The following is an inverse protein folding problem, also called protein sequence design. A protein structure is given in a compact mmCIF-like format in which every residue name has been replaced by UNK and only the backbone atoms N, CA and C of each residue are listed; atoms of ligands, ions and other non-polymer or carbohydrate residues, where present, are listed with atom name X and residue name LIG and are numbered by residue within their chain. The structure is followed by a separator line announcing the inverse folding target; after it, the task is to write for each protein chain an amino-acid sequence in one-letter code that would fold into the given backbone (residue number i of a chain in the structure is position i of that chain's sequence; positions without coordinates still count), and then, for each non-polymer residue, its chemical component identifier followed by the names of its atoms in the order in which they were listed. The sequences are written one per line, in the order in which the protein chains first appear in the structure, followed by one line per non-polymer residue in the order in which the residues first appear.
data_IF_730843764152
#
_entry.id   IF_730843764152
#
_cell.length_a   1.000
_cell.length_b   1.000
_cell.length_c   1.000
_cell.angle_alpha   90.00
_cell.angle_beta   90.00
_cell.angle_gamma   90.00
#
_symmetry.space_group_name_H-M   'P 1'
#
loop_
_entity.id
_entity.type
_entity.pdbx_description
1 polymer ?
#
# COMPACT_ATOMS: atom_id res chain seq x y z
N UNK A 1 -27.64 10.08 -4.91
CA UNK A 1 -27.07 11.62 -3.83
C UNK A 1 -25.87 12.28 -4.76
N UNK A 2 -26.46 13.34 -5.26
CA UNK A 2 -25.11 14.06 -6.21
C UNK A 2 -24.38 14.49 -4.96
N UNK A 3 -23.23 13.74 -4.36
CA UNK A 3 -21.89 14.31 -3.54
C UNK A 3 -21.72 15.89 -4.25
N UNK A 4 -21.66 16.60 -3.32
CA UNK A 4 -21.38 17.99 -3.37
C UNK A 4 -20.26 18.22 -3.91
N UNK A 5 -20.17 18.08 -5.66
CA UNK A 5 -19.29 18.98 -6.46
C UNK A 5 -18.54 20.25 -6.14
N UNK A 6 -19.06 21.03 -5.08
CA UNK A 6 -18.74 22.26 -4.58
C UNK A 6 -17.57 22.05 -4.51
N UNK A 7 -16.47 23.12 -4.69
CA UNK A 7 -15.07 23.65 -4.03
C UNK A 7 -15.55 24.44 -2.76
N UNK A 8 -16.60 24.74 -2.13
CA UNK A 8 -16.56 26.29 -0.68
C UNK A 8 -15.57 26.94 -0.37
N UNK A 9 -15.99 28.03 -0.34
CA UNK A 9 -14.20 28.77 -0.15
C UNK A 9 -13.61 28.28 1.21
N UNK A 10 -14.34 27.76 2.36
CA UNK A 10 -13.75 27.45 3.85
C UNK A 10 -13.25 26.05 3.43
N UNK A 11 -13.29 25.27 3.18
CA UNK A 11 -12.92 23.52 2.52
C UNK A 11 -11.96 23.79 1.72
N UNK A 12 -11.75 25.25 0.32
CA UNK A 12 -10.60 25.13 0.07
C UNK A 12 -9.62 26.00 0.87
N UNK A 13 -9.95 26.66 1.45
CA UNK A 13 -9.24 27.45 3.18
C UNK A 13 -8.47 26.30 3.62
N UNK A 14 -9.29 25.31 4.24
CA UNK A 14 -8.23 24.28 5.00
C UNK A 14 -7.62 23.32 3.88
N UNK A 15 -7.94 22.87 3.15
CA UNK A 15 -7.46 22.19 2.07
C UNK A 15 -5.81 22.81 1.54
N UNK A 16 -5.77 24.08 0.99
CA UNK A 16 -5.07 24.87 1.27
C UNK A 16 -3.97 24.52 2.54
N UNK A 17 -4.06 24.90 3.77
CA UNK A 17 -3.24 24.84 4.89
C UNK A 17 -3.27 23.67 5.42
N UNK A 18 -4.01 22.48 5.26
CA UNK A 18 -3.70 20.98 5.45
C UNK A 18 -2.64 20.93 4.38
N UNK A 19 -2.05 21.12 3.11
CA UNK A 19 -0.99 21.10 2.11
C UNK A 19 -0.03 21.65 2.86
N UNK A 20 -0.08 23.07 3.41
CA UNK A 20 1.59 23.29 4.11
C UNK A 20 1.74 22.88 5.31
N UNK A 21 0.50 22.27 6.34
CA UNK A 21 1.15 21.81 7.38
C UNK A 21 1.88 20.19 6.85
N UNK A 22 1.65 19.45 6.44
CA UNK A 22 1.82 18.35 5.49
C UNK A 22 3.67 18.59 5.15
N UNK A 23 3.65 19.20 4.17
CA UNK A 23 4.89 20.34 3.93
C UNK A 23 5.59 19.97 4.89
N UNK A 24 5.14 21.59 5.81
CA UNK A 24 6.17 21.63 6.71
C UNK A 24 6.20 20.64 7.87
N UNK A 25 5.53 19.74 8.00
CA UNK A 25 5.98 18.05 8.15
C UNK A 25 7.25 17.13 7.86
N UNK A 26 7.26 17.41 6.49
CA UNK A 26 8.28 16.83 5.95
C UNK A 26 9.44 17.53 6.38
N UNK A 27 9.79 18.37 6.99
CA UNK A 27 10.74 18.92 7.01
C UNK A 27 11.46 18.70 8.64
N UNK A 28 10.73 17.84 9.19
CA UNK A 28 10.56 16.99 10.62
C UNK A 28 11.07 15.84 10.39
N UNK A 29 10.66 15.38 9.02
CA UNK A 29 10.47 13.65 8.66
C UNK A 29 10.34 13.57 7.19
N UNK A 30 11.43 13.00 6.56
CA UNK A 30 11.96 13.03 5.75
C UNK A 30 11.40 11.52 4.50
N UNK A 31 10.01 10.90 5.41
CA UNK A 31 9.69 10.40 5.20
C UNK A 31 8.14 10.52 5.09
N UNK A 32 7.70 11.38 5.47
CA UNK A 32 6.42 12.01 5.81
C UNK A 32 6.02 12.19 4.45
N UNK A 33 5.90 13.07 3.25
CA UNK A 33 5.88 13.54 2.13
C UNK A 33 6.24 12.57 1.15
N UNK A 34 5.39 11.37 0.50
CA UNK A 34 5.79 10.47 -0.07
C UNK A 34 5.51 10.75 -1.54
N UNK A 35 4.71 11.96 -2.04
CA UNK A 35 4.87 12.69 -3.06
C UNK A 35 3.96 13.90 -3.05
N UNK A 36 4.16 14.77 -3.63
CA UNK A 36 4.32 16.21 -4.20
C UNK A 36 3.97 16.60 -5.69
N UNK A 37 3.03 17.34 -6.23
CA UNK A 37 2.74 17.85 -7.59
C UNK A 37 2.31 18.98 -7.25
N UNK A 38 1.72 19.67 -6.01
CA UNK A 38 1.40 21.41 -6.32
C UNK A 38 2.24 22.15 -6.53
N UNK A 39 1.93 23.51 -6.57
CA UNK A 39 2.69 25.07 -6.31
C UNK A 39 4.03 24.51 -5.95
N UNK A 40 4.99 24.70 -6.34
CA UNK A 40 6.83 24.93 -6.16
C UNK A 40 6.43 25.91 -4.67
N UNK A 41 6.00 26.79 -5.07
CA UNK A 41 5.72 28.46 -4.16
C UNK A 41 4.95 27.86 -2.57
N UNK A 42 4.94 26.46 -2.26
CA UNK A 42 4.20 26.26 -1.46
C UNK A 42 5.33 25.68 -0.51
N UNK A 43 6.28 25.03 -1.57
CA UNK A 43 7.48 23.73 -0.79
C UNK A 43 7.78 24.89 -0.65
N UNK A 44 8.59 26.09 -1.06
CA UNK A 44 9.48 27.31 -1.11
C UNK A 44 8.83 27.81 0.35
N UNK A 45 7.33 28.23 0.35
CA UNK A 45 7.18 28.82 1.90
C UNK A 45 7.47 28.15 3.29
N UNK A 46 7.18 26.48 2.89
CA UNK A 46 7.25 25.75 4.03
C UNK A 46 9.08 25.72 4.61
N UNK A 47 9.81 25.67 3.33
CA UNK A 47 11.40 26.03 3.61
C UNK A 47 11.61 27.32 4.24
N UNK A 48 11.27 28.60 3.95
CA UNK A 48 11.47 29.73 4.49
C UNK A 48 10.88 29.91 5.80
N UNK A 49 9.42 29.56 6.13
CA UNK A 49 9.24 29.39 7.31
C UNK A 49 9.41 28.33 8.61
N UNK A 50 10.14 27.33 8.00
CA UNK A 50 10.59 25.76 9.44
C UNK A 50 9.50 26.13 10.72
N UNK A 51 8.30 25.78 9.86
CA UNK A 51 7.24 25.80 11.39
C UNK A 51 8.17 24.56 12.15
N UNK A 52 8.22 25.43 14.01
CA UNK A 52 7.93 23.71 14.48
C UNK A 52 7.14 23.35 14.50
N UNK A 53 7.80 21.87 15.41
CA UNK A 53 6.51 21.09 15.77
C UNK A 53 5.32 21.40 16.58
N UNK A 54 5.80 22.34 17.78
CA UNK A 54 4.41 23.10 17.99
C UNK A 54 4.12 23.81 17.43
N UNK A 55 4.54 24.31 16.51
CA UNK A 55 3.29 25.77 15.49
C UNK A 55 3.38 24.86 14.51
N UNK A 56 3.25 23.88 13.97
CA UNK A 56 2.27 22.56 13.40
C UNK A 56 1.58 22.40 14.10
N UNK A 57 1.04 21.73 15.21
CA UNK A 57 0.63 20.97 16.17
C UNK A 57 -0.71 22.40 16.68
N UNK A 58 -0.16 23.74 16.81
CA UNK A 58 -1.39 24.76 17.33
C UNK A 58 -2.36 25.07 15.85
N UNK A 59 -1.41 24.93 14.53
CA UNK A 59 -1.99 25.53 13.58
C UNK A 59 -3.24 24.00 12.97
N UNK A 60 -2.85 23.14 13.16
CA UNK A 60 -3.53 22.08 12.89
C UNK A 60 -4.73 21.77 13.79
N UNK A 61 -4.56 22.23 15.16
CA UNK A 61 -5.73 22.43 15.92
C UNK A 61 -6.81 23.52 15.44
N UNK A 62 -6.29 24.32 15.38
CA UNK A 62 -6.56 25.92 14.71
C UNK A 62 -7.72 25.34 13.46
N UNK A 63 -7.04 24.82 12.35
CA UNK A 63 -7.23 24.03 11.01
C UNK A 63 -8.50 23.15 11.30
N UNK A 64 -8.42 22.34 12.37
CA UNK A 64 -9.37 21.15 12.50
C UNK A 64 -10.35 21.87 13.22
N UNK A 65 -10.57 23.19 13.97
CA UNK A 65 -11.58 23.61 14.25
C UNK A 65 -12.45 24.56 13.54
N UNK A 66 -11.94 24.58 12.24
CA UNK A 66 -12.90 25.04 10.83
C UNK A 66 -13.69 24.30 10.64
N UNK A 67 -13.47 22.71 10.66
CA UNK A 67 -13.93 21.51 10.44
C UNK A 67 -15.57 21.11 11.37
N UNK A 68 -15.33 22.22 12.44
CA UNK A 68 -16.54 21.40 13.79
C UNK A 68 -18.19 20.79 13.33
N UNK A 69 -18.38 22.07 12.45
CA UNK A 69 -19.59 21.94 11.51
C UNK A 69 -19.95 21.17 10.44
N UNK A 70 -18.62 20.98 10.00
CA UNK A 70 -18.72 20.13 8.18
C UNK A 70 -18.57 18.75 8.59
N UNK A 71 -19.99 18.26 7.71
CA UNK A 71 -20.84 16.97 7.72
C UNK A 71 -20.33 15.89 6.42
N UNK A 72 -19.92 16.68 5.33
CA UNK A 72 -19.55 16.14 4.20
C UNK A 72 -18.30 15.41 4.17
N UNK A 73 -18.52 14.32 3.10
CA UNK A 73 -17.32 13.72 2.97
C UNK A 73 -15.87 14.10 2.48
N UNK A 74 -15.53 14.81 2.05
CA UNK A 74 -14.25 16.04 2.19
C UNK A 74 -13.99 16.20 3.04
N UNK A 75 -15.32 17.09 4.47
CA UNK A 75 -14.62 17.53 5.18
C UNK A 75 -14.28 16.15 6.42
N UNK A 76 -14.65 15.04 6.02
CA UNK A 76 -14.71 14.30 6.95
C UNK A 76 -13.08 13.59 6.73
N UNK A 77 -12.68 13.55 5.29
CA UNK A 77 -11.38 13.04 5.14
C UNK A 77 -10.69 14.11 5.38
N UNK A 78 -10.81 15.43 5.32
CA UNK A 78 -9.57 16.65 6.26
C UNK A 78 -9.33 16.41 7.25
N UNK A 79 -10.58 16.50 8.07
CA UNK A 79 -10.61 15.88 9.71
C UNK A 79 -9.68 14.52 9.90
N UNK A 80 -9.78 13.41 9.26
CA UNK A 80 -8.93 12.54 9.53
C UNK A 80 -7.75 12.59 9.50
N UNK A 81 -6.99 13.17 8.28
CA UNK A 81 -5.77 13.68 7.78
C UNK A 81 -5.39 14.55 8.39
N UNK A 82 -5.69 15.55 9.33
CA UNK A 82 -5.32 16.57 9.93
C UNK A 82 -5.64 15.79 11.43
N UNK A 83 -5.77 15.17 12.07
CA UNK A 83 -5.51 14.05 12.90
C UNK A 83 -4.37 13.30 13.18
N UNK A 84 -4.50 12.56 11.53
CA UNK A 84 -3.04 12.14 11.54
C UNK A 84 -1.28 12.89 11.75
N UNK A 85 -1.57 14.27 11.42
CA UNK A 85 -0.72 14.95 11.35
C UNK A 85 -0.71 15.29 12.78
N UNK A 86 -1.47 15.88 13.21
CA UNK A 86 -1.50 16.10 14.98
C UNK A 86 -0.73 15.31 15.68
N UNK A 87 -1.27 13.65 15.17
CA UNK A 87 -0.89 12.37 15.79
C UNK A 87 0.86 12.36 15.54
N UNK A 88 0.93 12.55 14.10
CA UNK A 88 2.99 12.31 14.03
C UNK A 88 3.83 13.24 14.51
N UNK A 89 2.81 14.51 14.65
CA UNK A 89 3.90 15.84 15.00
C UNK A 89 3.63 15.34 16.78
N UNK A 90 2.92 14.71 17.85
CA UNK A 90 3.03 14.38 18.53
C UNK A 90 4.39 13.03 19.12
N UNK A 91 4.09 12.54 17.93
CA UNK A 91 5.52 11.14 18.14
C UNK A 91 6.72 11.65 17.76
N UNK A 92 6.78 12.56 17.06
CA UNK A 92 8.58 13.39 16.83
C UNK A 92 8.51 14.18 17.77
N UNK A 93 7.31 14.93 18.82
CA UNK A 93 8.21 15.41 20.15
C UNK A 93 8.12 14.19 20.95
N UNK A 94 8.31 13.56 20.84
CA UNK A 94 8.71 11.98 21.94
C UNK A 94 7.28 11.24 22.62
N UNK A 95 6.31 11.50 21.99
CA UNK A 95 5.10 10.79 22.21
C UNK A 95 5.29 9.46 22.15
N UNK A 96 4.90 8.31 23.00
CA UNK A 96 5.25 6.95 22.62
C UNK A 96 3.52 6.35 22.22
N UNK A 97 3.46 6.06 21.46
CA UNK A 97 1.51 5.40 21.33
C UNK A 97 1.97 3.62 21.44
N UNK A 98 1.14 3.04 21.93
CA UNK A 98 0.91 1.53 21.47
C UNK A 98 0.64 1.68 20.24
N UNK A 99 0.79 -0.01 19.11
CA UNK A 99 0.76 0.21 18.30
C UNK A 99 -1.07 -0.17 17.43
N UNK A 100 -1.68 -0.47 18.32
CA UNK A 100 -3.00 -0.30 18.20
C UNK A 100 -3.50 1.33 18.78
N UNK A 101 -3.17 2.33 19.20
CA UNK A 101 -3.48 3.49 19.17
C UNK A 101 -2.82 4.73 17.87
N UNK A 102 -1.55 4.19 17.69
CA UNK A 102 -0.77 4.73 16.96
C UNK A 102 -1.45 4.52 15.51
N UNK A 103 -1.86 2.92 14.98
CA UNK A 103 -2.22 3.11 14.03
C UNK A 103 -3.99 3.33 13.44
N UNK A 104 -4.48 3.31 14.85
CA UNK A 104 -6.16 4.27 14.66
C UNK A 104 -5.68 5.58 14.23
N UNK A 105 -4.96 6.44 14.83
CA UNK A 105 -4.58 7.72 15.01
C UNK A 105 -4.13 7.93 12.93
N UNK A 106 -2.88 7.33 12.98
CA UNK A 106 -2.40 7.77 11.78
C UNK A 106 -3.31 6.77 10.38
N UNK A 107 -3.61 5.69 10.85
CA UNK A 107 -4.40 5.12 9.18
C UNK A 107 -5.83 4.94 9.60
N UNK A 108 -6.45 5.27 10.57
CA UNK A 108 -7.78 4.88 10.89
C UNK A 108 -8.32 3.81 10.93
N UNK A 109 -7.39 2.74 11.58
CA UNK A 109 -7.96 1.58 11.25
C UNK A 109 -7.16 0.78 12.43
N UNK A 110 -7.53 -0.33 12.93
CA UNK A 110 -7.08 -0.92 13.92
C UNK A 110 -6.89 -2.46 13.51
N UNK A 111 -5.80 -3.37 13.33
CA UNK A 111 -6.09 -5.11 12.89
C UNK A 111 -6.60 -5.86 13.81
N UNK A 112 -7.39 -6.69 13.45
CA UNK A 112 -7.72 -8.28 13.68
C UNK A 112 -6.05 -8.47 14.74
N UNK A 113 -6.73 -9.30 15.52
CA UNK A 113 -5.08 -9.98 16.32
C UNK A 113 -5.32 -11.45 16.19
N UNK A 114 -4.54 -12.18 16.00
CA UNK A 114 -4.05 -13.31 16.02
C UNK A 114 -3.05 -14.30 17.09
N UNK A 115 -3.20 -15.55 18.15
CA UNK A 115 -2.32 -16.37 18.78
C UNK A 115 -1.50 -16.88 17.16
N UNK A 116 -0.37 -17.03 18.13
CA UNK A 116 1.17 -18.17 17.59
C UNK A 116 0.30 -19.21 16.70
N UNK A 117 -0.69 -20.08 17.69
CA UNK A 117 -1.32 -21.16 17.40
C UNK A 117 -2.37 -20.77 16.06
N UNK A 118 -2.94 -19.96 16.22
CA UNK A 118 -3.67 -19.67 14.94
C UNK A 118 -3.61 -19.70 13.56
N UNK A 119 -2.18 -19.33 13.39
CA UNK A 119 -0.87 -19.18 11.99
C UNK A 119 -0.19 -21.24 12.17
N UNK A 120 0.21 -21.29 13.29
CA UNK A 120 0.74 -22.89 13.08
C UNK A 120 -0.25 -23.80 12.42
N UNK A 121 -1.47 -23.49 13.18
CA UNK A 121 -2.54 -24.46 11.98
C UNK A 121 -2.49 -24.09 10.61
N UNK A 122 -2.34 -22.53 10.55
CA UNK A 122 -2.15 -22.70 8.84
C UNK A 122 -0.96 -23.07 8.13
N UNK A 123 0.31 -22.96 8.75
CA UNK A 123 1.50 -23.74 8.46
C UNK A 123 1.50 -25.36 8.32
N UNK A 124 0.76 -25.89 9.15
CA UNK A 124 0.52 -27.53 9.14
C UNK A 124 -0.05 -27.74 7.75
N UNK A 125 -0.92 -26.91 7.26
CA UNK A 125 -1.84 -26.91 5.92
C UNK A 125 -0.30 -26.81 4.87
N UNK A 126 0.19 -26.06 4.89
CA UNK A 126 1.60 -26.08 3.98
C UNK A 126 2.33 -27.55 4.12
N UNK A 127 2.49 -27.65 5.41
CA UNK A 127 3.56 -28.83 6.12
C UNK A 127 3.27 -29.97 4.70
N UNK A 128 1.41 -30.12 4.81
CA UNK A 128 0.49 -31.38 3.86
C UNK A 128 1.14 -30.92 2.58
N UNK A 129 1.27 -29.81 1.99
CA UNK A 129 1.60 -29.83 0.74
C UNK A 129 2.58 -30.35 0.21
N UNK A 130 3.51 -29.94 0.75
CA UNK A 130 5.25 -29.93 0.86
C UNK A 130 6.05 -30.98 1.53
N UNK A 131 5.59 -32.13 1.83
CA UNK A 131 6.25 -33.21 2.76
C UNK A 131 7.56 -33.47 2.41
N UNK A 132 7.91 -33.69 3.43
CA UNK A 132 9.64 -34.07 2.99
C UNK A 132 10.20 -33.88 4.65
N UNK A 133 11.27 -33.84 4.71
CA UNK A 133 12.48 -33.71 6.22
C UNK A 133 12.72 -32.26 6.03
N UNK A 134 13.24 -32.07 6.96
CA UNK A 134 13.36 -30.57 7.55
C UNK A 134 12.25 -29.66 8.68
N UNK A 135 12.59 -28.34 8.43
CA UNK A 135 11.53 -27.36 8.92
C UNK A 135 10.59 -27.15 8.03
N UNK A 136 9.08 -26.97 7.53
CA UNK A 136 8.28 -26.03 7.01
C UNK A 136 8.67 -25.10 6.36
N UNK A 137 9.55 -24.31 6.75
CA UNK A 137 10.21 -22.86 6.12
C UNK A 137 11.07 -23.50 5.43
N UNK A 138 12.25 -24.37 5.61
CA UNK A 138 13.53 -25.29 4.31
C UNK A 138 12.71 -25.38 3.31
N UNK A 139 11.30 -26.26 3.38
CA UNK A 139 10.95 -27.13 2.54
C UNK A 139 9.99 -25.85 1.27
N UNK A 140 9.80 -24.57 2.08
CA UNK A 140 9.06 -23.68 1.17
C UNK A 140 10.26 -22.94 0.47
N UNK A 141 11.45 -22.52 1.31
CA UNK A 141 12.11 -21.68 0.24
C UNK A 141 13.16 -22.77 -0.40
N UNK A 142 13.12 -23.78 -0.29
CA UNK A 142 13.17 -24.77 -1.16
C UNK A 142 12.65 -25.17 -2.48
N UNK A 143 11.59 -24.99 -2.67
CA UNK A 143 10.29 -25.38 -3.24
C UNK A 143 10.15 -23.92 -3.96
N UNK A 144 10.32 -22.55 -3.31
CA UNK A 144 10.08 -21.42 -4.12
C UNK A 144 11.36 -20.94 -4.90
N UNK A 145 13.00 -21.62 -4.47
CA UNK A 145 13.90 -20.87 -5.66
C UNK A 145 13.85 -21.82 -6.48
N UNK A 146 12.69 -22.85 -7.07
CA UNK A 146 13.01 -22.99 -8.10
C UNK A 146 12.04 -21.98 -9.26
N UNK A 147 11.65 -21.04 -8.69
CA UNK A 147 10.67 -19.97 -9.20
C UNK A 147 11.20 -18.38 -9.47
N UNK A 148 13.00 -18.17 -9.12
CA UNK A 148 13.75 -17.04 -9.33
C UNK A 148 13.44 -16.79 -10.87
N UNK A 149 13.56 -15.76 -11.09
CA UNK A 149 13.26 -15.33 -12.29
C UNK A 149 14.86 -14.51 -12.81
N UNK A 150 15.62 -15.38 -13.75
CA UNK A 150 16.73 -15.25 -14.02
C UNK A 150 16.66 -13.83 -14.70
N UNK A 151 18.04 -12.65 -13.70
CA UNK A 151 18.48 -11.43 -14.02
C UNK A 151 18.47 -10.99 -15.44
N UNK A 152 18.62 -11.64 -16.49
CA UNK A 152 18.40 -11.11 -17.85
C UNK A 152 16.78 -11.41 -18.53
N UNK A 153 16.21 -12.27 -17.41
CA UNK A 153 15.08 -12.05 -18.57
C UNK A 153 13.79 -11.01 -17.73
N UNK A 154 14.30 -10.32 -16.42
CA UNK A 154 13.21 -9.47 -15.50
C UNK A 154 12.86 -8.90 -15.92
N UNK A 155 13.12 -7.85 -16.85
CA UNK A 155 12.71 -6.94 -17.62
C UNK A 155 11.79 -7.40 -18.23
N UNK A 156 11.61 -8.49 -19.16
CA UNK A 156 10.75 -8.82 -20.25
C UNK A 156 9.73 -9.88 -19.55
N UNK A 157 9.88 -10.52 -17.91
CA UNK A 157 8.84 -10.37 -17.64
C UNK A 157 7.91 -9.57 -16.50
N UNK A 158 8.55 -8.23 -16.15
CA UNK A 158 7.95 -7.53 -15.79
C UNK A 158 6.71 -6.54 -16.51
N UNK A 159 7.17 -6.38 -17.97
CA UNK A 159 7.12 -5.82 -18.95
C UNK A 159 5.66 -6.37 -19.54
N UNK A 160 5.53 -8.21 -19.67
CA UNK A 160 5.03 -9.02 -19.93
C UNK A 160 3.27 -8.29 -18.62
N UNK A 161 3.83 -8.68 -17.48
CA UNK A 161 2.73 -8.94 -16.29
C UNK A 161 2.11 -7.48 -16.11
N UNK A 162 3.05 -6.02 -16.37
CA UNK A 162 2.56 -4.63 -16.63
C UNK A 162 1.62 -4.84 -17.55
N UNK A 163 2.00 -5.15 -19.05
CA UNK A 163 0.90 -5.10 -19.90
C UNK A 163 0.12 -5.75 -19.36
N UNK A 164 -0.51 -7.06 -19.20
CA UNK A 164 -1.77 -7.85 -18.69
C UNK A 164 -2.18 -6.84 -17.43
N UNK A 165 -2.04 -6.28 -16.86
CA UNK A 165 -2.63 -5.37 -15.58
C UNK A 165 -3.35 -4.29 -16.47
N UNK A 166 -2.56 -3.84 -17.67
CA UNK A 166 -2.94 -2.72 -18.35
C UNK A 166 -3.90 -2.68 -18.83
N UNK A 167 -3.90 -3.63 -19.53
CA UNK A 167 -5.07 -4.29 -20.96
C UNK A 167 -6.14 -4.70 -20.03
N UNK A 168 -6.25 -5.01 -19.04
CA UNK A 168 -7.33 -5.17 -17.80
C UNK A 168 -7.95 -4.32 -17.35
N UNK A 169 -6.97 -2.71 -16.50
CA UNK A 169 -7.48 -1.32 -16.69
C UNK A 169 -8.25 -1.01 -17.48
N UNK A 170 -7.58 -0.83 -18.55
CA UNK A 170 -8.37 -0.07 -19.93
C UNK A 170 -9.66 -0.92 -20.19
N UNK A 171 -9.84 -1.44 -19.72
CA UNK A 171 -11.73 -2.06 -20.33
C UNK A 171 -12.36 -1.45 -19.29
N UNK A 172 -12.28 -1.25 -18.05
CA UNK A 172 -13.20 -0.53 -16.94
C UNK A 172 -12.81 0.51 -16.88
N UNK A 173 -10.85 1.78 -16.49
CA UNK A 173 -10.40 2.65 -16.33
C UNK A 173 -10.50 3.25 -17.60
N UNK A 174 -10.74 4.13 -17.80
CA UNK A 174 -10.38 5.25 -19.12
C UNK A 174 -8.87 6.08 -18.17
N UNK A 175 -8.03 6.58 -18.95
CA UNK A 175 -6.69 7.01 -18.08
C UNK A 175 -6.88 8.19 -19.41
N UNK A 176 -5.98 9.45 -18.92
CA UNK A 176 -5.46 10.38 -19.86
C UNK A 176 -4.44 9.78 -20.79
N UNK A 177 -4.39 10.04 -22.19
CA UNK A 177 -3.19 9.60 -23.13
C UNK A 177 -2.09 10.20 -22.89
N UNK A 178 -1.70 11.28 -21.89
CA UNK A 178 -0.71 11.81 -21.39
C UNK A 178 -0.08 10.77 -20.05
N UNK A 179 -0.86 9.55 -19.79
CA UNK A 179 -0.67 9.03 -18.72
C UNK A 179 1.44 8.24 -19.13
N UNK A 180 1.63 8.21 -18.42
CA UNK A 180 2.94 7.33 -18.53
C UNK A 180 4.12 6.85 -17.11
N UNK A 181 5.05 5.90 -17.26
CA UNK A 181 6.26 5.38 -16.34
C UNK A 181 7.47 5.13 -16.74
N UNK A 182 8.44 5.76 -16.19
CA UNK A 182 9.59 4.81 -16.25
C UNK A 182 9.72 3.67 -15.77
N UNK A 183 9.83 2.35 -16.17
CA UNK A 183 10.43 1.52 -14.76
C UNK A 183 11.78 1.54 -14.64
N UNK A 184 12.52 1.00 -13.65
CA UNK A 184 13.80 0.98 -13.51
C UNK A 184 14.23 -0.17 -12.39
N UNK A 185 14.95 -0.51 -12.22
CA UNK A 185 15.40 -1.67 -11.40
C UNK A 185 16.56 -1.38 -10.64
N UNK A 186 16.65 -1.10 -9.93
CA UNK A 186 17.51 -0.57 -8.32
C UNK A 186 18.59 -1.57 -7.75
N UNK A 187 19.40 -1.10 -6.75
CA UNK A 187 19.93 -1.77 -5.62
C UNK A 187 20.11 -1.01 -4.19
N UNK A 188 20.35 -1.78 -3.32
CA UNK A 188 20.73 -0.79 -1.99
C UNK A 188 19.15 -0.49 -1.36
N UNK A 189 18.64 -1.15 -1.63
CA UNK A 189 17.05 0.05 -1.35
C UNK A 189 16.48 -0.98 0.21
N UNK A 190 15.53 -0.22 0.98
CA UNK A 190 15.15 -1.19 2.16
C UNK A 190 14.07 -1.81 1.63
N UNK A 191 13.16 -1.60 0.32
CA UNK A 191 12.10 -1.92 -0.21
C UNK A 191 12.21 -2.70 -1.59
N UNK A 192 10.73 -3.12 -1.63
CA UNK A 192 10.83 -4.20 -2.65
C UNK A 192 10.16 -3.48 -3.99
N UNK A 193 9.54 -2.41 -3.90
CA UNK A 193 8.83 -1.79 -5.04
C UNK A 193 8.47 -0.83 -4.58
N UNK A 194 8.50 0.41 -5.78
CA UNK A 194 8.20 1.57 -5.64
C UNK A 194 7.55 2.68 -6.60
N UNK A 195 6.49 3.41 -6.66
CA UNK A 195 5.90 4.15 -7.18
C UNK A 195 6.25 5.74 -7.08
N UNK A 196 7.20 6.42 -7.20
CA UNK A 196 7.42 8.04 -7.30
C UNK A 196 6.55 8.70 -8.40
N UNK A 197 5.46 9.61 -7.62
CA UNK A 197 4.20 9.82 -8.85
C UNK A 197 4.76 11.25 -9.06
N UNK A 198 5.13 11.88 -10.26
CA UNK A 198 5.56 12.83 -10.39
C UNK A 198 5.01 14.22 -10.70
N UNK A 199 3.49 13.86 -10.59
CA UNK A 199 2.96 14.44 -11.27
C UNK A 199 2.43 14.96 -12.57
N UNK A 200 1.23 15.38 -13.48
CA UNK A 200 1.13 15.60 -14.82
C UNK A 200 1.21 13.86 -15.02
N UNK A 201 0.53 13.20 -14.59
CA UNK A 201 0.20 11.50 -14.97
C UNK A 201 1.94 10.60 -14.76
N UNK A 202 2.45 11.30 -14.56
CA UNK A 202 3.97 10.78 -15.08
C UNK A 202 4.71 10.15 -14.04
N UNK A 203 5.03 8.88 -13.23
CA UNK A 203 5.41 8.01 -12.45
C UNK A 203 6.83 7.54 -12.83
N UNK A 204 7.82 7.25 -12.04
CA UNK A 204 8.75 6.55 -11.91
C UNK A 204 8.82 5.92 -11.04
N UNK A 205 8.56 4.02 -11.80
CA UNK A 205 8.74 2.68 -10.82
C UNK A 205 9.48 2.03 -10.20
N UNK A 206 10.42 1.69 -9.27
CA UNK A 206 11.99 1.54 -9.48
C UNK A 206 11.23 -0.11 -7.88
N UNK A 207 11.87 -0.99 -9.07
CA UNK A 207 12.21 -2.34 -8.52
C UNK A 207 13.91 -3.01 -7.99
N UNK A 208 13.81 -3.31 -6.77
CA UNK A 208 14.59 -3.68 -5.95
C UNK A 208 15.05 -5.12 -5.82
N UNK A 209 16.19 -5.30 -6.85
CA UNK A 209 16.98 -6.42 -7.09
C UNK A 209 17.94 -7.33 -5.95
N UNK A 210 18.13 -6.53 -4.95
CA UNK A 210 19.01 -7.30 -3.46
C UNK A 210 18.63 -8.50 -3.44
N UNK A 211 17.11 -8.82 -3.62
CA UNK A 211 16.92 -9.51 -3.62
C UNK A 211 16.34 -11.07 -4.82
N UNK A 212 16.14 -12.20 -4.71
CA UNK A 212 15.17 -12.52 -6.32
C UNK A 212 14.10 -12.33 -6.17
N UNK A 213 14.05 -11.68 -7.59
CA UNK A 213 12.34 -11.33 -7.64
C UNK A 213 11.78 -12.93 -8.67
N UNK A 214 10.79 -13.43 -7.79
CA UNK A 214 10.05 -14.98 -8.08
C UNK A 214 9.00 -14.57 -8.47
N UNK A 215 8.64 -15.40 -9.61
CA UNK A 215 8.11 -15.63 -10.61
C UNK A 215 6.25 -14.93 -10.49
N UNK A 216 6.12 -15.28 -9.47
CA UNK A 216 4.52 -15.09 -8.51
C UNK A 216 4.51 -13.28 -8.55
N UNK A 217 6.07 -13.04 -8.28
CA UNK A 217 5.93 -11.28 -7.83
C UNK A 217 5.72 -10.22 -9.02
N UNK A 218 5.83 -10.88 -10.54
CA UNK A 218 5.75 -9.67 -11.58
C UNK A 218 4.01 -9.45 -11.70
N UNK A 219 3.54 -10.39 -11.54
CA UNK A 219 1.72 -10.15 -11.36
C UNK A 219 1.76 -9.01 -10.25
N UNK A 220 2.33 -9.51 -9.16
CA UNK A 220 1.74 -8.50 -7.76
C UNK A 220 2.84 -7.15 -7.77
N UNK A 221 3.83 -7.24 -8.28
CA UNK A 221 4.49 -5.64 -8.48
C UNK A 221 4.19 -5.17 -9.70
N UNK A 222 3.89 -5.75 -10.66
CA UNK A 222 3.48 -5.07 -11.92
C UNK A 222 2.15 -4.57 -11.91
N UNK A 223 0.83 -5.10 -10.66
CA UNK A 223 -0.15 -4.40 -10.74
C UNK A 223 -0.13 -3.79 -9.63
N UNK A 224 0.29 -3.79 -8.58
CA UNK A 224 0.54 -2.70 -7.35
C UNK A 224 1.33 -1.49 -7.47
N UNK A 225 1.99 -1.39 -8.29
CA UNK A 225 3.20 -0.24 -8.40
C UNK A 225 2.42 0.62 -9.67
N UNK A 226 2.06 -0.28 -10.71
CA UNK A 226 1.24 0.34 -11.85
C UNK A 226 -0.08 0.30 -12.31
N UNK A 227 -0.50 -1.02 -12.89
CA UNK A 227 -2.08 -1.16 -13.33
C UNK A 227 -2.54 -2.51 -12.78
N UNK A 228 -3.73 -1.85 -11.95
CA UNK A 228 -4.50 -0.32 -11.95
C UNK A 228 -3.99 0.16 -10.27
N UNK A 229 -2.77 -0.44 -9.53
CA UNK A 229 -2.21 0.46 -8.51
C UNK A 229 -1.84 1.72 -8.52
N UNK A 230 -0.73 2.10 -7.93
CA UNK A 230 0.10 3.06 -7.58
C UNK A 230 -0.48 4.31 -8.57
N UNK A 231 0.20 3.68 -9.66
CA UNK A 231 0.05 4.63 -10.90
C UNK A 231 -0.96 5.17 -11.18
N UNK A 232 -2.07 4.19 -11.38
CA UNK A 232 -3.50 4.51 -11.67
C UNK A 232 -4.04 5.52 -10.41
N UNK A 233 -4.01 4.80 -9.65
CA UNK A 233 -4.07 5.52 -8.00
C UNK A 233 -3.75 7.02 -8.08
N UNK A 234 -2.97 7.41 -8.10
CA UNK A 234 -2.54 8.94 -8.29
C UNK A 234 -2.79 9.58 -9.50
N UNK A 235 -2.98 8.97 -10.51
CA UNK A 235 -3.24 9.92 -12.02
C UNK A 235 -4.77 10.20 -11.62
N UNK A 236 -5.24 9.03 -11.44
CA UNK A 236 -7.23 9.34 -10.53
C UNK A 236 -7.40 10.51 -10.09
N UNK A 237 -6.56 10.14 -8.72
CA UNK A 237 -6.04 11.54 -7.70
C UNK A 237 -5.92 13.07 -8.31
N UNK A 238 -5.18 13.06 -9.44
CA UNK A 238 -4.69 14.37 -10.07
C UNK A 238 -5.83 14.69 -11.29
N UNK A 239 -6.15 13.89 -12.11
CA UNK A 239 -7.56 13.91 -13.06
C UNK A 239 -8.87 14.54 -12.08
N UNK A 240 -9.03 13.72 -11.40
CA UNK A 240 -10.46 13.80 -11.08
C UNK A 240 -10.77 14.40 -9.41
N UNK A 241 -10.20 14.72 -8.80
CA UNK A 241 -10.04 15.49 -7.47
C UNK A 241 -9.38 17.00 -7.91
N UNK A 242 -8.11 16.73 -7.93
CA UNK A 242 -6.72 18.30 -8.52
C UNK A 242 -7.16 19.25 -9.86
N UNK A 243 -7.62 18.45 -10.79
CA UNK A 243 -8.16 18.98 -11.82
C UNK A 243 -9.20 19.46 -11.89
N UNK A 244 -9.65 18.15 -11.86
CA UNK A 244 -11.77 18.29 -12.31
C UNK A 244 -12.17 19.16 -11.04
N UNK A 245 -11.61 19.29 -9.97
CA UNK A 245 -12.97 19.92 -9.02
C UNK A 245 -11.83 20.87 -8.42
N UNK A 246 -10.36 21.13 -8.30
CA UNK A 246 -9.16 21.84 -7.49
C UNK A 246 -8.93 21.57 -5.80
N UNK A 247 -9.58 20.49 -6.08
CA UNK A 247 -9.18 19.95 -4.91
C UNK A 247 -7.90 19.57 -3.93
N UNK A 248 -7.26 21.07 -4.01
CA UNK A 248 -5.28 20.47 -3.77
C UNK A 248 -4.55 20.03 -2.47
N UNK A 249 -5.95 19.54 -1.87
CA UNK A 249 -5.33 18.43 -0.64
C UNK A 249 -4.98 17.68 -1.32
N UNK A 250 -5.40 16.72 -2.56
CA UNK A 250 -4.86 16.03 -3.48
C UNK A 250 -3.82 15.81 -4.14
N UNK A 251 -2.87 16.64 -4.12
CA UNK A 251 -1.55 17.09 -4.75
C UNK A 251 -0.39 16.79 -4.03
N UNK A 252 -0.90 16.48 -2.91
CA UNK A 252 0.22 16.33 -1.67
C UNK A 252 0.02 14.24 -1.28
N UNK A 253 0.22 13.88 -0.78
CA UNK A 253 0.27 12.26 -0.26
C UNK A 253 1.55 12.22 1.22
N UNK A 254 0.77 12.11 2.29
CA UNK A 254 1.78 12.16 3.46
C UNK A 254 1.81 10.33 3.57
N UNK A 255 2.86 10.11 3.99
CA UNK A 255 2.97 8.52 4.19
C UNK A 255 2.30 8.06 5.51
N UNK A 256 2.65 8.49 6.62
CA UNK A 256 1.94 8.68 7.95
C UNK A 256 0.29 8.90 7.66
N UNK A 257 -0.95 8.21 6.90
CA UNK A 257 -1.96 9.35 6.85
C UNK A 257 -2.97 7.95 6.43
N UNK A 258 -4.51 8.20 6.74
CA UNK A 258 -5.50 7.01 6.43
C UNK A 258 -5.56 7.33 4.53
N UNK A 259 -4.44 8.39 4.09
CA UNK A 259 -4.76 8.02 2.49
C UNK A 259 -3.73 6.48 2.58
N UNK A 260 -2.87 6.20 2.64
CA UNK A 260 -2.23 5.19 2.64
C UNK A 260 -2.67 4.20 2.97
N UNK A 261 -3.51 3.61 3.78
CA UNK A 261 -4.59 2.36 3.76
C UNK A 261 -5.22 2.38 3.11
N UNK A 262 -5.87 3.42 2.17
CA UNK A 262 -6.60 3.26 0.86
C UNK A 262 -5.72 2.88 -0.32
N UNK A 263 -4.44 3.44 -0.32
CA UNK A 263 -3.64 3.62 -1.60
C UNK A 263 -3.26 2.37 -1.70
N UNK A 264 -2.21 1.35 -0.46
CA UNK A 264 -2.08 0.06 -0.34
C UNK A 264 -2.99 -0.85 -0.66
N UNK A 265 -4.52 -0.17 0.37
CA UNK A 265 -5.33 -1.26 -0.40
C UNK A 265 -6.01 -1.72 -1.16
N UNK A 266 -6.35 -0.47 -2.27
CA UNK A 266 -6.51 -0.90 -3.62
C UNK A 266 -5.69 -1.23 -4.37
N UNK A 267 -4.26 -1.07 -4.17
CA UNK A 267 -3.39 -1.67 -5.30
C UNK A 267 -2.66 -2.92 -4.92
N UNK A 268 -3.31 -3.50 -3.68
CA UNK A 268 -2.88 -5.11 -3.35
C UNK A 268 -4.48 -5.89 -3.56
N UNK A 269 -5.54 -4.97 -3.62
CA UNK A 269 -7.07 -5.70 -3.81
C UNK A 269 -7.19 -5.62 -5.78
N UNK A 270 -6.91 -4.99 -6.47
CA UNK A 270 -6.30 -4.41 -7.68
C UNK A 270 -5.65 -5.72 -8.25
N UNK A 271 -5.13 -6.24 -7.61
CA UNK A 271 -4.57 -7.77 -8.63
C UNK A 271 -5.63 -8.80 -8.57
N UNK A 272 -6.23 -8.92 -7.51
CA UNK A 272 -7.16 -9.98 -7.11
C UNK A 272 -8.44 -9.38 -8.51
N UNK A 273 -8.88 -8.01 -8.41
CA UNK A 273 -9.90 -7.67 -9.41
C UNK A 273 -9.09 -7.96 -10.56
N UNK A 274 -8.13 -7.71 -10.84
CA UNK A 274 -7.43 -7.87 -12.77
C UNK A 274 -7.54 -9.34 -13.06
N UNK A 275 -7.58 -10.42 -11.93
CA UNK A 275 -7.19 -11.72 -12.43
C UNK A 275 -7.79 -12.67 -11.38
N UNK A 276 -8.94 -13.25 -11.86
CA UNK A 276 -9.41 -14.26 -11.31
C UNK A 276 -8.20 -15.42 -11.14
N UNK A 277 -8.47 -16.19 -9.90
CA UNK A 277 -7.10 -17.43 -9.92
C UNK A 277 -7.04 -18.26 -11.10
N UNK A 278 -7.90 -18.34 -12.13
CA UNK A 278 -7.50 -19.31 -12.90
C UNK A 278 -7.16 -18.66 -14.35
N UNK A 279 -7.83 -17.14 -14.52
CA UNK A 279 -7.00 -15.74 -15.26
C UNK A 279 -5.33 -15.97 -15.04
N UNK A 280 -5.07 -15.88 -13.73
CA UNK A 280 -3.89 -15.28 -13.58
C UNK A 280 -3.31 -16.76 -13.53
N UNK A 281 -3.53 -17.98 -13.40
CA UNK A 281 -2.65 -19.13 -13.91
C UNK A 281 -2.46 -19.27 -15.04
N UNK A 282 -3.45 -19.42 -15.84
CA UNK A 282 -3.63 -19.15 -17.21
C UNK A 282 -2.47 -18.20 -18.20
N UNK A 283 -2.35 -17.05 -17.45
CA UNK A 283 -1.43 -16.02 -18.12
C UNK A 283 -0.28 -16.38 -17.45
N UNK A 284 -0.03 -16.68 -16.35
CA UNK A 284 1.77 -16.73 -15.71
C UNK A 284 1.78 -18.37 -16.53
N UNK A 285 1.25 -19.40 -16.49
CA UNK A 285 2.03 -20.66 -17.05
C UNK A 285 2.15 -20.40 -19.28
N UNK A 286 1.36 -19.78 -19.81
CA UNK A 286 1.22 -19.60 -20.88
C UNK A 286 2.12 -18.37 -21.66
N UNK A 287 2.54 -17.50 -20.67
CA UNK A 287 3.58 -16.20 -20.77
C UNK A 287 4.57 -16.23 -19.92
N UNK A 288 4.54 -15.96 -18.51
CA UNK A 288 5.45 -15.32 -17.89
C UNK A 288 6.40 -16.66 -17.39
N UNK A 289 6.29 -17.70 -17.25
CA UNK A 289 6.89 -19.07 -17.08
C UNK A 289 7.53 -19.13 -18.38
N UNK A 290 7.20 -19.50 -19.76
CA UNK A 290 7.96 -19.52 -20.72
C UNK A 290 9.19 -18.51 -21.00
N UNK A 291 8.44 -17.17 -20.14
CA UNK A 291 9.26 -15.88 -20.89
C UNK A 291 10.86 -16.07 -19.64
N UNK A 292 10.75 -16.41 -18.47
CA UNK A 292 11.66 -16.67 -17.40
C UNK A 292 12.19 -18.15 -17.94
N UNK A 293 11.58 -18.59 -18.51
CA UNK A 293 12.10 -20.10 -18.99
C UNK A 293 12.12 -20.98 -17.66
N UNK A 294 11.27 -20.65 -17.11
CA UNK A 294 11.01 -22.00 -15.88
C UNK A 294 9.82 -22.75 -16.44
N UNK A 295 10.00 -24.03 -16.08
CA UNK A 295 8.70 -24.96 -16.36
C UNK A 295 7.18 -24.70 -15.90
N UNK A 296 6.67 -24.31 -16.90
CA UNK A 296 5.00 -24.23 -16.19
C UNK A 296 4.13 -25.40 -15.70
N UNK A 297 4.41 -26.65 -15.63
CA UNK A 297 3.90 -27.72 -15.06
C UNK A 297 4.21 -27.29 -13.58
N UNK A 298 4.92 -26.42 -13.22
CA UNK A 298 5.36 -25.83 -11.61
C UNK A 298 3.73 -25.70 -10.90
N UNK A 299 3.60 -24.67 -11.65
CA UNK A 299 2.70 -23.73 -11.90
C UNK A 299 1.85 -23.68 -10.50
N UNK A 300 0.52 -24.75 -10.73
CA UNK A 300 -0.60 -25.37 -10.12
C UNK A 300 0.11 -25.14 -8.77
N UNK A 301 0.75 -25.74 -8.34
CA UNK A 301 1.79 -26.02 -7.26
C UNK A 301 2.00 -24.93 -6.51
N UNK A 302 2.52 -24.41 -7.23
CA UNK A 302 3.12 -22.70 -6.70
C UNK A 302 1.93 -22.16 -6.30
N UNK A 303 0.73 -21.86 -7.46
CA UNK A 303 -0.47 -21.01 -7.02
C UNK A 303 -1.06 -21.66 -6.05
N UNK A 304 -0.97 -22.79 -5.55
CA UNK A 304 -1.75 -23.54 -4.25
C UNK A 304 -0.57 -23.07 -2.91
N UNK A 305 0.54 -23.16 -3.00
CA UNK A 305 1.36 -22.43 -1.79
C UNK A 305 0.96 -21.15 -1.78
N UNK A 306 0.81 -20.72 -2.65
CA UNK A 306 0.88 -18.55 -2.48
C UNK A 306 -0.73 -18.43 -1.85
N UNK A 307 -1.45 -19.45 -2.37
CA UNK A 307 -3.13 -19.06 -1.37
C UNK A 307 -2.66 -19.29 -0.19
N UNK A 308 -1.95 -20.53 -0.04
CA UNK A 308 -1.85 -20.81 1.82
C UNK A 308 -0.97 -19.30 2.44
N UNK A 309 0.15 -19.51 1.36
CA UNK A 309 0.70 -18.69 2.60
C UNK A 309 0.19 -16.94 2.48
N UNK A 310 -0.73 -16.79 1.19
CA UNK A 310 -1.40 -15.54 1.70
C UNK A 310 -2.06 -15.68 3.12
N UNK A 311 -3.19 -16.44 3.28
CA UNK A 311 -3.54 -16.82 4.50
C UNK A 311 -2.64 -16.24 6.12
N UNK A 312 -1.11 -16.53 5.75
CA UNK A 312 -0.17 -15.99 6.74
C UNK A 312 0.25 -14.66 7.20
N UNK A 313 -0.74 -14.16 6.22
CA UNK A 313 -0.29 -12.15 5.94
C UNK A 313 -0.32 -11.87 7.02
N UNK A 314 -1.45 -11.74 8.16
CA UNK A 314 -1.69 -11.13 9.61
C UNK A 314 -0.61 -11.25 10.38
N UNK A 315 0.09 -12.00 10.30
CA UNK A 315 1.44 -12.68 10.92
C UNK A 315 2.57 -11.87 11.26
N UNK A 316 2.33 -10.99 9.79
CA UNK A 316 3.17 -9.56 9.87
C UNK A 316 2.67 -8.45 11.15
N UNK A 317 1.64 -8.57 11.01
CA UNK A 317 0.46 -7.25 12.06
C UNK A 317 1.12 -7.73 13.44
N UNK A 318 0.84 -8.99 13.68
CA UNK A 318 0.30 -9.37 15.43
C UNK A 318 2.31 -9.21 15.38
N UNK A 319 3.53 -10.26 14.55
CA UNK A 319 5.03 -9.81 14.91
C UNK A 319 5.59 -8.48 15.38
N UNK A 320 4.94 -7.36 14.39
CA UNK A 320 5.09 -6.01 14.44
C UNK A 320 4.66 -5.60 15.64
N UNK A 321 2.83 -5.59 15.95
CA UNK A 321 2.64 -5.02 17.37
C UNK A 321 3.19 -5.87 18.41
N UNK A 322 3.71 -6.74 18.89
CA UNK A 322 3.67 -7.70 19.84
C UNK A 322 5.72 -7.33 19.89
N UNK A 323 6.25 -7.29 18.16
CA UNK A 323 7.62 -6.69 19.01
C UNK A 323 8.32 -4.99 19.08
N UNK A 324 7.04 -4.42 18.71
CA UNK A 324 7.45 -2.88 18.63
C UNK A 324 6.91 -2.61 20.49
N UNK A 325 5.69 -3.43 20.75
CA UNK A 325 5.75 -3.07 22.68
C UNK A 325 6.35 -4.08 23.05
N UNK A 326 7.40 -4.67 22.76
CA UNK A 326 8.65 -5.31 23.86
C UNK A 326 7.99 -6.73 24.08
N UNK A 327 6.96 -7.04 23.58
CA UNK A 327 6.31 -8.47 24.18
C UNK A 327 7.20 -9.75 23.46
N UNK A 328 7.69 -9.47 22.71
CA UNK A 328 8.55 -10.30 21.34
C UNK A 328 9.95 -9.60 21.60
N UNK A 329 11.42 -9.89 21.87
CA UNK A 329 12.54 -9.82 21.38
C UNK A 329 13.13 -9.84 20.14
N UNK A 330 13.53 -9.50 19.73
CA UNK A 330 13.98 -9.57 18.04
C UNK A 330 14.29 -10.44 17.97
N UNK A 331 15.59 -11.82 18.95
CA UNK A 331 15.15 -12.91 18.00
C UNK A 331 14.02 -13.85 18.28
N UNK A 332 13.13 -13.87 18.85
CA UNK A 332 11.47 -14.34 18.97
C UNK A 332 10.91 -13.81 17.68
N UNK A 333 11.04 -12.31 17.29
CA UNK A 333 10.41 -11.70 16.13
C UNK A 333 11.19 -12.81 14.86
N UNK A 334 12.09 -12.79 15.19
CA UNK A 334 12.86 -13.26 13.82
C UNK A 334 12.45 -14.56 13.61
N UNK A 335 12.07 -15.36 14.82
CA UNK A 335 11.60 -16.54 14.68
C UNK A 335 10.35 -17.12 14.01
N UNK A 336 9.88 -15.89 14.86
CA UNK A 336 8.15 -16.09 14.20
C UNK A 336 8.45 -15.54 12.84
N UNK A 337 9.17 -15.09 11.94
CA UNK A 337 9.12 -14.98 10.55
C UNK A 337 9.73 -15.43 9.63
N UNK A 338 10.31 -16.30 10.56
CA UNK A 338 11.02 -17.44 9.71
C UNK A 338 9.44 -18.70 9.52
N UNK A 339 9.60 -19.08 10.69
CA UNK A 339 8.86 -20.42 11.14
C UNK A 339 7.12 -19.97 11.53
N UNK A 340 6.64 -19.20 11.12
CA UNK A 340 5.10 -18.99 11.39
C UNK A 340 5.07 -17.87 9.87
N UNK A 341 5.50 -17.23 9.58
CA UNK A 341 5.46 -16.61 8.27
C UNK A 341 5.31 -17.09 7.06
N UNK A 342 6.94 -18.18 7.10
CA UNK A 342 7.13 -18.92 6.52
C UNK A 342 8.45 -17.75 5.29
N UNK A 343 9.03 -16.71 5.73
CA UNK A 343 10.25 -16.01 4.89
C UNK A 343 11.32 -16.78 5.35
N UNK A 344 12.13 -16.31 3.99
CA UNK A 344 13.55 -16.80 4.07
C UNK A 344 14.26 -15.76 5.55
N UNK A 345 15.25 -16.16 6.21
CA UNK A 345 16.08 -15.38 7.01
C UNK A 345 16.37 -14.35 6.42
N UNK A 346 16.74 -14.16 5.39
CA UNK A 346 17.54 -12.81 5.15
C UNK A 346 16.66 -11.92 5.17
N UNK A 347 15.33 -12.41 4.22
CA UNK A 347 13.88 -11.40 4.37
C UNK A 347 13.52 -10.88 5.76
N UNK A 348 13.18 -11.95 6.66
CA UNK A 348 13.23 -11.86 7.92
C UNK A 348 13.81 -10.63 8.81
N UNK A 349 15.21 -10.54 8.55
CA UNK A 349 15.64 -9.98 8.83
C UNK A 349 15.69 -8.08 8.08
N UNK A 350 15.29 -8.33 6.97
CA UNK A 350 14.67 -6.94 6.06
C UNK A 350 13.52 -6.74 6.93
N UNK A 351 12.66 -7.63 7.20
CA UNK A 351 11.27 -7.19 7.36
C UNK A 351 11.19 -6.78 8.86
N UNK A 352 11.94 -7.17 9.90
CA UNK A 352 12.15 -6.38 11.11
C UNK A 352 12.84 -5.22 11.11
N UNK A 353 13.64 -4.92 10.17
CA UNK A 353 14.14 -3.28 10.30
C UNK A 353 13.13 -2.34 9.05
N UNK A 354 11.70 -2.73 8.40
CA UNK A 354 10.47 -2.13 8.32
C UNK A 354 9.67 -2.23 9.48
N UNK A 355 9.76 -3.01 10.05
CA UNK A 355 9.14 -2.36 11.48
C UNK A 355 9.54 -1.18 12.09
N UNK A 356 10.85 -1.49 13.10
CA UNK A 356 11.39 -0.21 13.23
C UNK A 356 11.40 0.85 12.65
N UNK A 357 11.42 1.08 11.02
CA UNK A 357 11.39 2.25 10.91
C UNK A 357 9.99 3.25 10.34
N UNK A 358 8.88 1.62 10.29
CA UNK A 358 7.63 1.67 9.29
C UNK A 358 6.34 1.97 10.46
N UNK A 359 6.37 1.09 12.10
CA UNK A 359 5.63 1.13 13.34
C UNK A 359 4.38 0.58 12.60
N UNK A 360 3.56 1.02 12.90
CA UNK A 360 2.19 0.42 12.40
C UNK A 360 1.74 0.39 10.77
N UNK A 361 2.40 1.23 10.01
CA UNK A 361 2.03 0.92 8.67
C UNK A 361 2.37 -0.34 8.15
N UNK A 362 2.41 -1.15 8.79
CA UNK A 362 2.45 -3.01 8.04
C UNK A 362 0.92 -3.13 7.63
N UNK A 363 0.21 -2.28 8.78
CA UNK A 363 -1.59 -3.03 8.46
C UNK A 363 -2.01 -2.19 7.02
N UNK A 364 -1.46 -1.34 6.41
CA UNK A 364 -2.09 -0.82 5.26
C UNK A 364 -1.68 -1.80 4.00
N UNK A 365 -1.26 -3.00 4.34
CA UNK A 365 -1.44 -3.96 3.25
C UNK A 365 -2.30 -4.94 3.15
N UNK A 366 -2.55 -5.60 4.20
CA UNK A 366 -3.68 -6.88 4.42
C UNK A 366 -4.32 -6.10 5.16
N UNK A 367 -5.04 -5.30 5.92
CA UNK A 367 -5.77 -4.80 6.33
C UNK A 367 -6.51 -3.93 5.29
N UNK A 368 -5.59 -3.04 4.66
CA UNK A 368 -6.21 -2.38 3.39
C UNK A 368 -6.78 -2.89 2.52
N UNK A 369 -5.88 -4.24 2.15
CA UNK A 369 -6.52 -4.90 0.99
C UNK A 369 -7.94 -5.45 1.33
N UNK A 370 -8.26 -6.60 2.39
CA UNK A 370 -9.78 -6.70 3.00
C UNK A 370 -10.63 -5.90 3.01
N UNK A 371 -10.59 -4.84 3.91
CA UNK A 371 -11.03 -3.23 3.46
C UNK A 371 -11.57 -2.45 2.63
N UNK A 372 -10.74 -2.65 1.40
CA UNK A 372 -11.15 -2.04 -0.05
C UNK A 372 -11.68 -3.06 -0.58
N UNK A 373 -11.59 -4.99 -0.38
CA UNK A 373 -11.95 -5.65 -1.30
C UNK A 373 -13.58 -5.61 -0.62
N UNK A 374 -13.83 -6.07 0.51
CA UNK A 374 -14.96 -5.99 1.32
C UNK A 374 -16.23 -4.52 0.81
N UNK A 375 -15.52 -3.26 0.80
CA UNK A 375 -16.02 -2.21 0.11
C UNK A 375 -16.35 -2.43 -1.14
N UNK A 376 -15.85 -2.86 -2.18
CA UNK A 376 -15.94 -2.99 -3.57
C UNK A 376 -17.21 -4.52 -3.77
N UNK A 377 -16.79 -5.39 -3.28
CA UNK A 377 -18.03 -6.48 -3.42
C UNK A 377 -19.08 -6.21 -2.61
N UNK A 378 -19.22 -5.19 -1.71
CA UNK A 378 -20.46 -4.81 -1.44
C UNK A 378 -21.54 -4.00 -2.53
N UNK A 379 -20.58 -3.41 -3.29
CA UNK A 379 -21.27 -2.40 -4.57
C UNK A 379 -21.98 -3.16 -5.35
N UNK A 380 -21.57 -4.67 -5.76
CA UNK A 380 -22.15 -5.17 -7.20
C UNK A 380 -22.14 -6.70 -7.06
N UNK A 381 -22.18 -7.90 -8.10
CA UNK A 381 -22.27 -9.13 -7.92
C UNK A 381 -21.68 -9.10 -9.24
N UNK A 382 -21.23 -8.26 -9.79
CA UNK A 382 -20.56 -8.31 -11.58
C UNK A 382 -19.35 -7.76 -11.17
N UNK A 383 -18.25 -8.30 -12.04
CA UNK A 383 -16.94 -7.95 -12.12
C UNK A 383 -17.45 -6.23 -12.74
N UNK A 384 -17.73 -5.86 -13.42
CA UNK A 384 -17.96 -4.84 -14.05
C UNK A 384 -18.69 -3.58 -12.82
N UNK A 385 -19.38 -3.53 -12.09
CA UNK A 385 -19.54 -3.13 -10.95
C UNK A 385 -18.35 -2.88 -9.78
N UNK A 386 -17.61 -4.02 -10.03
CA UNK A 386 -16.85 -3.90 -8.75
C UNK A 386 -15.41 -3.16 -9.29
N UNK A 387 -15.46 -3.38 -10.84
CA UNK A 387 -14.42 -2.12 -11.25
C UNK A 387 -15.12 -0.71 -11.29
N UNK A 388 -16.19 -0.24 -11.23
CA UNK A 388 -16.99 1.00 -10.93
C UNK A 388 -16.63 1.18 -9.56
N UNK A 389 -16.75 0.74 -9.18
CA UNK A 389 -16.57 0.42 -7.25
C UNK A 389 -15.12 0.97 -7.25
N UNK A 390 -14.26 0.13 -7.30
CA UNK A 390 -13.22 0.06 -7.48
C UNK A 390 -12.34 2.03 -7.93
N UNK A 391 -12.61 2.08 -9.04
CA UNK A 391 -12.62 3.04 -9.48
C UNK A 391 -13.16 4.12 -8.60
N UNK A 392 -14.17 4.26 -8.07
CA UNK A 392 -14.77 5.13 -7.29
C UNK A 392 -14.03 5.44 -5.82
N UNK A 393 -13.47 4.00 -5.35
CA UNK A 393 -13.14 4.33 -4.40
C UNK A 393 -11.40 4.90 -4.64
N UNK A 394 -10.74 5.03 -5.43
CA UNK A 394 -9.32 5.55 -5.48
C UNK A 394 -9.64 7.01 -6.06
N UNK A 395 -10.82 7.64 -6.41
CA UNK A 395 -10.94 9.07 -6.75
C UNK A 395 -11.87 9.64 -5.66
N UNK A 396 -12.20 9.24 -5.08
CA UNK A 396 -13.63 9.82 -3.83
C UNK A 396 -12.39 9.74 -2.02
N UNK A 397 -13.39 11.05 -1.72
CA UNK A 397 -12.68 11.16 0.25
C UNK A 397 -13.01 10.40 0.82
N UNK A 398 -12.96 9.25 0.63
CA UNK A 398 -13.26 8.10 1.27
C UNK A 398 -12.12 7.90 2.44
N UNK A 399 -12.53 7.96 3.43
CA UNK A 399 -11.63 7.65 4.64
C UNK A 399 -11.66 5.81 5.26
N UNK A 400 -10.76 5.19 5.85
CA UNK A 400 -10.88 3.97 6.31
C UNK A 400 -11.52 3.59 7.00
N UNK A 401 -12.33 4.22 7.96
CA UNK A 401 -13.33 3.73 8.59
C UNK A 401 -14.84 3.87 8.31
N UNK A 402 -14.71 4.44 6.99
CA UNK A 402 -16.23 4.68 6.00
C UNK A 402 -16.23 3.77 5.10
N UNK A 403 -14.99 2.86 5.03
CA UNK A 403 -15.00 1.29 3.88
C UNK A 403 -15.65 0.25 4.72
N UNK A 404 -16.08 0.87 6.09
CA UNK A 404 -16.96 -0.59 6.78
C UNK A 404 -18.66 -0.67 7.24
N UNK A 405 -19.23 0.69 6.53
CA UNK A 405 -20.40 0.74 6.54
C UNK A 405 -21.16 0.45 5.64
#
# INVERSE_FOLDING_TARGET
MTPDDSNPPLLADVAERYVKLVLAMGLHDASYVDAYYGPPAWRQEALDQQASLSGIKAATNETLALLADEHCLRAVNLRKQLQAVLAKAEMLQGMRLDFDTESARLYDAVSPHHSRAYYEALVAQIDTLLPGDGSVSDRVNAFRAQFVIPADKLRAVMDAAIRAGRERTLQYIALPVEEDFVLEFVSDKPWSGYNWYKGNYQSVIQINTDLPVYIDRAVDLGCHEAYPGHHVYNVLLERDLVRAKGWMEYCIYPLYSPQSLIAEGTANYGIELSFTDAERLDFEQRVLYPLAGLDPALAPRYTQLNHLLAKLSYADNDIARQYLEGSLTREEALEWLVNVRLYPAEKSAQRLQFYDAMGAYVINYNLGQDMAKAYVERQGTTRAEHWAAFRDLMSSPRVPSGLRD
#
